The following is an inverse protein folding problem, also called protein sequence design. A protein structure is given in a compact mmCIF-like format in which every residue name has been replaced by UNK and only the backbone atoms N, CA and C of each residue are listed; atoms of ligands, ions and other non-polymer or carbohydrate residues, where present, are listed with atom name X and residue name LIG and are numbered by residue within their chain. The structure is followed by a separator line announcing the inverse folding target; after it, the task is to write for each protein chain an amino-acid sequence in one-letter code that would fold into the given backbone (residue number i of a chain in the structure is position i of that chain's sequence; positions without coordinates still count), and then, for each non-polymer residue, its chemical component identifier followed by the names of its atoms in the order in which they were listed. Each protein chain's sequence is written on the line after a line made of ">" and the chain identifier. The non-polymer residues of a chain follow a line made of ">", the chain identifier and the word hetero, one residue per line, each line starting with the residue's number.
data_IF_522968561562
#
_entry.id   IF_522968561562
#
_cell.length_a   1.000
_cell.length_b   1.000
_cell.length_c   1.000
_cell.angle_alpha   90.00
_cell.angle_beta   90.00
_cell.angle_gamma   90.00
#
_symmetry.space_group_name_H-M   'P 1'
#
loop_
_entity.id
_entity.type
_entity.pdbx_description
1 polymer ?
#
# COMPACT_ATOMS: atom_id res chain seq x y z
N UNK A 1 23.31 -5.13 9.06
CA UNK A 1 22.32 -4.10 10.55
C UNK A 1 20.97 -4.79 10.44
N UNK A 2 20.04 -4.77 11.23
CA UNK A 2 18.93 -5.26 11.16
C UNK A 2 17.93 -4.58 10.63
N UNK A 3 17.06 -5.06 9.11
CA UNK A 3 15.95 -3.43 9.02
C UNK A 3 14.88 -3.18 10.33
N UNK A 4 14.79 -2.18 9.65
CA UNK A 4 13.87 -1.07 10.71
C UNK A 4 12.49 -1.68 10.19
N UNK A 5 11.60 -0.89 11.25
CA UNK A 5 9.93 -0.91 11.24
C UNK A 5 9.49 0.02 10.28
N UNK A 6 8.64 -0.10 9.10
CA UNK A 6 7.71 1.14 8.40
C UNK A 6 6.48 1.10 8.39
N UNK A 7 5.90 2.55 8.77
CA UNK A 7 4.78 2.78 8.18
C UNK A 7 4.30 3.60 6.99
N UNK A 8 3.79 2.83 6.01
CA UNK A 8 3.75 3.72 4.98
C UNK A 8 2.08 3.81 4.19
N UNK A 9 1.84 5.16 4.23
CA UNK A 9 0.51 5.43 3.77
C UNK A 9 0.58 6.01 2.23
N UNK A 10 0.30 5.24 1.53
CA UNK A 10 0.31 5.36 -0.03
C UNK A 10 -0.40 6.25 -0.54
N UNK A 11 -0.67 7.16 -2.18
CA UNK A 11 -1.03 7.43 -2.89
C UNK A 11 -1.50 6.21 -4.17
N UNK A 12 -3.06 6.92 -4.06
CA UNK A 12 -3.24 5.36 -5.18
C UNK A 12 -2.66 5.54 -6.65
N UNK A 13 -2.88 4.77 -7.94
CA UNK A 13 -2.56 4.87 -9.18
C UNK A 13 -0.87 4.94 -9.15
N UNK A 14 -0.58 5.85 -10.05
CA UNK A 14 0.94 5.75 -10.89
C UNK A 14 1.57 5.66 -9.77
N UNK A 15 1.56 6.61 -8.28
CA UNK A 15 2.52 6.90 -7.51
C UNK A 15 2.79 5.46 -6.55
N UNK A 16 1.45 4.62 -6.49
CA UNK A 16 1.58 3.44 -5.79
C UNK A 16 2.35 2.38 -6.84
N UNK A 17 2.46 2.42 -8.13
CA UNK A 17 3.60 1.57 -8.74
C UNK A 17 4.83 1.98 -8.45
N UNK A 18 5.26 3.33 -8.52
CA UNK A 18 6.54 3.60 -8.17
C UNK A 18 6.68 3.08 -6.60
N UNK A 19 5.91 3.31 -6.06
CA UNK A 19 5.68 3.48 -4.76
C UNK A 19 6.37 1.95 -3.77
N UNK A 20 6.04 0.73 -4.73
CA UNK A 20 5.89 -0.51 -4.25
C UNK A 20 7.12 -1.12 -5.23
N UNK A 21 7.94 -0.69 -5.92
CA UNK A 21 9.21 -0.91 -6.34
C UNK A 21 10.23 -0.80 -4.73
N UNK A 22 9.98 0.29 -4.25
CA UNK A 22 10.91 0.99 -3.10
C UNK A 22 10.71 -0.06 -1.97
N UNK A 23 9.53 -0.51 -1.79
CA UNK A 23 8.98 -1.14 -0.58
C UNK A 23 9.63 -2.66 -0.49
N UNK A 24 9.47 -3.45 -1.74
CA UNK A 24 10.37 -4.60 -2.37
C UNK A 24 11.63 -4.37 -2.00
N UNK A 25 12.22 -3.66 -2.78
CA UNK A 25 13.73 -3.18 -2.33
C UNK A 25 14.11 -3.54 -0.60
N UNK A 26 13.19 -2.62 0.27
CA UNK A 26 13.64 -2.67 1.91
C UNK A 26 13.28 -4.05 2.10
N UNK A 27 12.12 -4.53 1.77
CA UNK A 27 11.74 -5.66 2.55
C UNK A 27 12.81 -6.71 2.24
N UNK A 28 13.53 -7.13 0.97
CA UNK A 28 14.35 -7.54 0.99
C UNK A 28 16.00 -7.27 1.77
N UNK A 29 15.90 -5.67 2.60
CA UNK A 29 17.13 -5.46 2.99
C UNK A 29 16.78 -5.80 4.39
N UNK A 30 15.59 -6.82 4.79
CA UNK A 30 14.79 -7.21 6.36
C UNK A 30 13.91 -5.93 6.66
N UNK A 31 13.38 -5.14 6.56
CA UNK A 31 12.43 -4.30 7.15
C UNK A 31 11.49 -4.63 7.07
N UNK A 32 10.57 -4.59 7.89
CA UNK A 32 9.20 -4.81 8.34
C UNK A 32 8.29 -3.62 8.00
N UNK A 33 7.12 -3.84 7.22
CA UNK A 33 6.76 -2.66 6.46
C UNK A 33 4.83 -2.91 6.77
N UNK A 34 4.43 -2.01 7.40
CA UNK A 34 3.10 -2.21 7.40
C UNK A 34 2.57 -1.03 6.07
N UNK A 35 1.76 -1.28 5.49
CA UNK A 35 0.68 -0.38 4.57
C UNK A 35 -0.71 -0.03 5.12
N UNK A 36 -0.68 1.17 5.16
CA UNK A 36 -2.69 1.80 5.52
C UNK A 36 -2.96 2.42 4.25
N UNK A 37 -3.84 2.01 3.93
CA UNK A 37 -4.57 2.29 2.92
C UNK A 37 -6.39 2.15 2.77
N UNK A 38 -6.97 2.82 2.41
CA UNK A 38 -8.33 2.64 2.16
C UNK A 38 -9.00 0.99 1.82
N UNK A 39 -9.94 0.70 2.19
CA UNK A 39 -10.54 -0.24 2.13
C UNK A 39 -10.83 -0.24 0.51
N UNK A 40 -11.90 0.71 -0.05
CA UNK A 40 -11.79 1.07 -1.56
C UNK A 40 -10.89 1.77 -1.97
N UNK A 41 -9.80 0.84 -2.63
CA UNK A 41 -8.21 1.73 -3.68
C UNK A 41 -9.07 0.48 -4.97
N UNK A 42 -7.27 0.88 -5.56
CA UNK A 42 -7.12 0.55 -7.28
C UNK A 42 -6.95 -0.58 -7.44
N UNK A 43 -5.31 -0.51 -6.90
CA UNK A 43 -5.14 -1.86 -6.86
C UNK A 43 -3.43 -2.32 -5.83
N UNK A 44 -4.08 -1.97 -4.51
CA UNK A 44 -3.84 -2.42 -3.71
C UNK A 44 -3.94 -3.68 -2.92
N UNK A 45 -2.36 -4.58 -2.96
CA UNK A 45 -3.22 -6.21 -2.93
C UNK A 45 -2.22 -6.34 -1.73
N UNK A 46 -2.41 -7.40 -0.91
CA UNK A 46 -1.89 -8.07 -0.01
C UNK A 46 -0.24 -8.94 -0.87
N UNK A 47 0.53 -8.85 -0.50
CA UNK A 47 1.65 -8.95 -0.61
C UNK A 47 2.93 -9.81 0.33
N UNK A 48 4.03 -10.55 0.05
CA UNK A 48 4.85 -10.96 0.66
C UNK A 48 5.78 -10.20 1.17
N UNK A 49 5.76 -8.60 0.68
CA UNK A 49 6.71 -7.70 1.00
C UNK A 49 6.27 -6.72 1.94
N UNK A 50 5.09 -7.16 2.19
CA UNK A 50 4.51 -5.95 3.59
C UNK A 50 3.28 -6.62 3.74
N UNK A 51 2.74 -5.96 5.27
CA UNK A 51 1.59 -6.30 5.67
C UNK A 51 0.49 -5.37 5.09
N UNK A 52 -0.50 -5.24 4.23
CA UNK A 52 -1.80 -4.43 4.35
C UNK A 52 -2.80 -4.51 5.63
N UNK A 53 -3.11 -3.07 5.84
CA UNK A 53 -3.95 -2.87 6.67
C UNK A 53 -5.06 -1.86 5.73
N UNK A 54 -6.29 -1.76 5.97
CA UNK A 54 -7.19 -1.45 5.28
C UNK A 54 -8.04 -0.56 6.68
N UNK A 55 -8.49 0.75 5.88
CA UNK A 55 -9.47 1.45 7.32
C UNK A 55 -10.51 1.39 6.49
N UNK A 56 -12.27 2.00 6.39
CA UNK A 56 -13.14 2.13 6.30
C UNK A 56 -13.16 3.66 5.88
N UNK A 57 -13.66 4.39 4.77
CA UNK A 57 -13.87 5.22 3.88
C UNK A 57 -15.47 5.55 3.61
N UNK A 58 -16.35 6.56 3.43
CA UNK A 58 -17.49 6.88 2.78
C UNK A 58 -17.41 7.21 1.34
N UNK A 59 -16.97 6.30 0.87
CA UNK A 59 -16.65 6.22 -0.89
C UNK A 59 -17.01 4.72 -0.81
N UNK A 60 -17.88 4.48 -2.29
CA UNK A 60 -17.59 3.15 -2.52
C UNK A 60 -16.86 2.71 -3.82
N UNK A 61 -17.08 1.43 -3.86
CA UNK A 61 -16.26 0.62 -5.19
C UNK A 61 -16.72 1.46 -6.32
N UNK A 62 -17.87 1.45 -6.80
CA UNK A 62 -18.90 1.96 -8.07
C UNK A 62 -18.27 3.65 -7.82
N UNK A 63 -18.59 4.32 -6.99
CA UNK A 63 -18.15 5.90 -7.13
C UNK A 63 -16.55 6.00 -7.39
N UNK A 64 -15.30 5.17 -7.04
CA UNK A 64 -14.26 5.56 -7.56
C UNK A 64 -14.15 5.26 -9.05
N UNK A 65 -14.58 3.93 -9.22
CA UNK A 65 -14.50 3.36 -10.91
C UNK A 65 -15.59 4.67 -11.80
N UNK A 66 -16.46 4.90 -11.31
CA UNK A 66 -17.13 6.39 -11.68
C UNK A 66 -16.17 7.62 -12.24
N UNK A 67 -15.31 8.25 -11.12
CA UNK A 67 -14.66 9.13 -11.34
C UNK A 67 -13.16 8.93 -11.84
N UNK A 68 -13.03 7.67 -12.56
CA UNK A 68 -11.42 7.37 -13.25
C UNK A 68 -11.80 7.36 -14.63
#
# INVERSE_FOLDING_TARGET
>A
AAGGKLLVVPMDGSHWLSMRSVLVALSQKEHKIIIVAPEVNLNMKASEYYTLKTYQVPLTREELEASM
#
